data_IF_245013541326
#
_entry.id   IF_245013541326
#
_cell.length_a   1.000
_cell.length_b   1.000
_cell.length_c   1.000
_cell.angle_alpha   90.00
_cell.angle_beta   90.00
_cell.angle_gamma   90.00
#
_symmetry.space_group_name_H-M   'P 1'
#
loop_
_entity.id
_entity.type
_entity.pdbx_description
1 polymer ?
#
# COMPACT_ATOMS: atom_id res chain seq x y z
N UNK A 1 -25.45 6.77 -0.66
CA UNK A 1 -24.78 4.61 -0.17
C UNK A 1 -23.75 4.99 0.88
N UNK A 2 -23.72 4.44 1.69
CA UNK A 2 -22.27 4.00 2.64
C UNK A 2 -21.67 3.11 2.12
N UNK A 3 -20.39 2.46 1.86
CA UNK A 3 -19.67 1.68 1.80
C UNK A 3 -18.42 1.90 2.35
N UNK A 4 -17.65 0.63 2.93
CA UNK A 4 -16.31 0.31 3.48
C UNK A 4 -14.67 0.40 2.27
N UNK A 5 -14.34 1.63 2.22
CA UNK A 5 -12.80 1.87 1.69
C UNK A 5 -12.05 0.96 2.38
N UNK A 6 -11.74 0.62 3.50
CA UNK A 6 -10.87 0.30 4.61
C UNK A 6 -11.45 -0.50 5.35
N UNK A 7 -11.80 -1.29 5.66
CA UNK A 7 -12.72 -2.16 6.86
C UNK A 7 -11.98 -1.58 8.47
N UNK A 8 -13.32 -1.35 9.07
CA UNK A 8 -12.79 -0.67 10.43
C UNK A 8 -12.95 0.19 10.60
N UNK A 9 -11.92 1.27 9.54
CA UNK A 9 -11.03 2.42 9.65
C UNK A 9 -11.76 3.49 8.99
N UNK A 10 -12.01 3.56 7.74
CA UNK A 10 -12.71 4.21 6.13
C UNK A 10 -13.68 3.66 5.77
N UNK A 11 -15.00 4.39 5.72
CA UNK A 11 -15.90 4.92 5.10
C UNK A 11 -16.14 6.07 4.32
N UNK A 12 -16.99 5.42 2.71
CA UNK A 12 -17.64 6.38 2.13
C UNK A 12 -18.86 6.77 1.75
N UNK A 13 -19.51 7.88 1.84
CA UNK A 13 -20.63 8.17 2.03
C UNK A 13 -20.82 8.36 0.08
N UNK A 14 -21.05 7.99 -0.44
CA UNK A 14 -21.25 7.96 -2.05
C UNK A 14 -22.84 8.61 -2.13
N UNK A 15 -23.07 9.87 -3.02
CA UNK A 15 -24.07 10.41 -3.15
C UNK A 15 -24.58 9.83 -5.06
N UNK A 16 -25.95 8.98 -5.04
CA UNK A 16 -26.25 8.47 -5.42
C UNK A 16 -27.18 9.05 -6.21
N UNK A 17 -27.52 9.32 -7.50
CA UNK A 17 -28.60 10.36 -8.34
C UNK A 17 -29.19 9.09 -8.61
N UNK A 18 -28.84 8.32 -9.42
CA UNK A 18 -29.45 6.54 -10.10
C UNK A 18 -28.60 5.08 -9.62
N UNK A 19 -29.74 4.89 -8.76
CA UNK A 19 -29.30 3.35 -8.03
C UNK A 19 -29.31 2.20 -8.81
N UNK A 20 -29.69 2.26 -9.82
CA UNK A 20 -29.54 1.38 -10.72
C UNK A 20 -28.62 0.63 -11.44
N UNK A 21 -27.32 2.09 -11.55
CA UNK A 21 -26.31 1.98 -12.22
C UNK A 21 -25.15 1.17 -10.87
N UNK A 22 -25.54 1.53 -9.42
CA UNK A 22 -24.88 0.52 -8.41
C UNK A 22 -25.21 -0.84 -8.09
N UNK A 23 -26.18 -1.34 -9.12
CA UNK A 23 -26.04 -2.78 -8.53
C UNK A 23 -25.13 -3.99 -8.20
N UNK A 24 -23.87 -3.13 -8.76
CA UNK A 24 -22.67 -4.34 -8.36
C UNK A 24 -22.19 -3.73 -6.94
N UNK A 25 -22.37 -2.34 -6.45
CA UNK A 25 -21.85 -1.82 -5.20
C UNK A 25 -21.01 -0.45 -6.15
N UNK A 26 -19.71 -0.28 -5.26
CA UNK A 26 -19.02 1.21 -5.72
C UNK A 26 -17.30 0.10 -5.95
N UNK A 27 -16.51 0.78 -6.50
CA UNK A 27 -15.56 0.40 -7.29
C UNK A 27 -14.64 1.53 -6.73
N UNK A 28 -13.52 1.24 -6.24
CA UNK A 28 -12.60 2.63 -5.65
C UNK A 28 -11.26 2.14 -6.83
N UNK A 29 -10.82 3.56 -7.21
CA UNK A 29 -9.19 3.62 -8.31
C UNK A 29 -8.41 4.48 -7.48
N UNK A 30 -7.50 3.65 -7.19
CA UNK A 30 -6.24 3.93 -6.44
C UNK A 30 -4.88 4.43 -7.79
N UNK A 31 -4.39 5.43 -7.95
CA UNK A 31 -3.48 6.01 -8.34
C UNK A 31 -2.06 5.53 -7.58
N UNK A 32 -1.44 4.23 -8.32
CA UNK A 32 -0.40 3.78 -7.62
C UNK A 32 1.35 4.10 -8.21
N UNK A 33 2.01 4.56 -7.61
CA UNK A 33 3.24 5.07 -7.80
C UNK A 33 4.74 4.42 -7.27
N UNK A 34 5.13 3.15 -7.48
CA UNK A 34 6.51 3.00 -6.73
C UNK A 34 7.69 3.25 -7.08
N UNK A 35 8.47 3.90 -6.70
CA UNK A 35 10.16 4.42 -6.92
C UNK A 35 11.24 3.59 -6.35
N UNK A 36 12.07 3.16 -7.01
CA UNK A 36 13.32 2.86 -6.73
C UNK A 36 14.79 3.73 -7.13
N UNK A 37 15.31 4.26 -6.27
CA UNK A 37 16.72 4.76 -6.68
C UNK A 37 17.29 3.32 -5.80
N UNK A 38 18.44 3.23 -6.70
CA UNK A 38 19.65 2.18 -6.64
C UNK A 38 20.98 2.84 -6.83
N UNK A 39 21.79 3.11 -5.97
CA UNK A 39 23.20 3.01 -5.49
C UNK A 39 23.85 2.25 -5.80
N UNK A 40 24.91 1.61 -6.29
CA UNK A 40 25.98 0.48 -6.23
C UNK A 40 27.27 1.45 -5.31
N UNK A 41 28.03 2.67 -5.51
CA UNK A 41 28.75 3.14 -4.95
C UNK A 41 28.66 5.04 -5.16
N UNK A 42 28.76 5.57 -3.89
CA UNK A 42 29.12 6.69 -3.83
C UNK A 42 29.49 7.70 -5.11
N UNK A 43 30.11 6.82 -5.91
CA UNK A 43 30.45 7.46 -6.81
C UNK A 43 30.10 7.09 -8.49
N UNK A 44 29.22 5.91 -8.69
CA UNK A 44 28.87 5.35 -9.24
C UNK A 44 27.14 6.20 -9.50
N UNK A 45 26.64 5.87 -11.12
CA UNK A 45 25.61 6.05 -11.65
C UNK A 45 24.22 5.87 -11.01
N UNK A 46 23.25 6.37 -10.50
CA UNK A 46 21.90 6.51 -9.68
C UNK A 46 21.09 5.75 -10.92
N UNK A 47 20.67 4.94 -10.52
CA UNK A 47 19.61 3.51 -11.26
C UNK A 47 18.42 3.92 -10.49
N UNK A 48 17.32 4.45 -11.59
CA UNK A 48 15.90 4.63 -11.52
C UNK A 48 15.06 3.89 -12.01
N UNK A 49 14.15 3.07 -11.10
CA UNK A 49 12.57 2.02 -11.71
C UNK A 49 11.46 2.55 -11.03
N UNK A 50 10.67 2.66 -11.95
CA UNK A 50 9.36 3.34 -11.37
C UNK A 50 8.31 2.80 -12.19
N UNK A 51 7.58 1.85 -10.85
CA UNK A 51 6.30 1.26 -11.67
C UNK A 51 4.97 2.17 -11.33
N UNK A 52 4.58 2.62 -12.46
CA UNK A 52 3.01 3.47 -12.68
C UNK A 52 1.96 1.95 -12.73
N UNK A 53 0.79 2.19 -11.88
CA UNK A 53 -0.58 1.65 -12.55
C UNK A 53 -1.68 1.74 -11.54
N UNK A 54 -2.76 1.18 -11.85
CA UNK A 54 -3.89 1.79 -11.23
C UNK A 54 -4.51 0.36 -10.30
N UNK A 55 -4.67 0.38 -9.25
CA UNK A 55 -5.33 -0.62 -8.25
C UNK A 55 -6.64 -0.12 -7.99
N UNK A 56 -7.50 -1.32 -8.75
CA UNK A 56 -9.21 -1.06 -8.43
C UNK A 56 -9.47 -2.09 -7.09
N UNK A 57 -10.21 -1.59 -6.26
CA UNK A 57 -10.84 -2.11 -5.27
C UNK A 57 -12.26 -2.16 -5.05
N UNK A 58 -12.61 -3.04 -4.38
CA UNK A 58 -14.09 -3.65 -3.86
C UNK A 58 -14.33 -3.99 -2.78
N UNK A 59 -15.67 -3.70 -1.82
CA UNK A 59 -15.77 -4.52 -0.90
C UNK A 59 -16.26 -5.37 -0.74
N UNK A 60 -16.02 -7.01 -0.71
CA UNK A 60 -15.99 -8.14 -0.70
C UNK A 60 -17.14 -8.94 0.58
N UNK A 61 -16.55 -8.71 1.65
CA UNK A 61 -17.01 -8.91 2.74
C UNK A 61 -17.26 -7.42 3.75
N UNK A 62 -17.38 -8.01 5.37
CA UNK A 62 -16.81 -7.11 6.63
C UNK A 62 -15.29 -6.62 6.86
N UNK A 63 -14.77 -7.92 6.49
CA UNK A 63 -13.46 -7.56 6.53
C UNK A 63 -12.30 -7.93 4.99
N UNK A 64 -12.93 -8.10 3.96
CA UNK A 64 -12.06 -8.20 2.97
C UNK A 64 -12.03 -7.23 2.19
N UNK A 65 -11.47 -7.06 1.17
CA UNK A 65 -11.76 -5.74 -0.01
C UNK A 65 -10.72 -6.72 -1.31
N UNK A 66 -11.71 -7.03 -2.46
CA UNK A 66 -11.21 -7.75 -3.29
C UNK A 66 -10.67 -6.32 -4.46
N UNK A 67 -9.46 -6.87 -4.75
CA UNK A 67 -8.20 -6.25 -5.75
C UNK A 67 -8.08 -6.68 -6.97
N UNK A 68 -8.00 -5.85 -7.92
CA UNK A 68 -7.50 -5.63 -9.53
C UNK A 68 -6.46 -4.58 -9.75
N UNK A 69 -4.85 -5.22 -9.50
CA UNK A 69 -3.88 -4.46 -10.31
C UNK A 69 -3.99 -4.38 -11.59
N UNK A 70 -4.22 -3.30 -12.38
CA UNK A 70 -4.12 -3.63 -13.91
C UNK A 70 -2.57 -3.12 -14.71
N UNK A 71 -2.17 -3.74 -15.41
CA UNK A 71 -0.58 -3.43 -16.30
C UNK A 71 -0.04 -2.47 -15.82
N UNK A 72 1.16 -2.29 -15.42
CA UNK A 72 2.17 -1.87 -15.10
C UNK A 72 2.97 -1.34 -15.82
N UNK A 73 3.40 -0.14 -16.00
CA UNK A 73 4.02 0.49 -16.61
C UNK A 73 5.38 0.86 -15.80
N UNK A 74 6.01 0.05 -16.47
CA UNK A 74 7.79 0.12 -16.13
C UNK A 74 8.80 0.85 -16.50
N UNK A 75 8.98 2.06 -15.93
CA UNK A 75 10.08 2.55 -16.65
C UNK A 75 11.45 3.02 -15.66
N UNK A 76 12.27 2.73 -16.63
CA UNK A 76 13.77 2.54 -16.05
C UNK A 76 15.04 3.78 -16.58
N UNK A 77 15.31 4.46 -15.86
CA UNK A 77 16.62 5.51 -16.32
C UNK A 77 17.78 4.81 -15.50
N UNK A 78 18.73 4.53 -16.37
CA UNK A 78 19.71 4.19 -16.28
C UNK A 78 20.92 5.43 -17.41
N UNK A 79 21.59 6.00 -16.64
CA UNK A 79 22.64 7.28 -17.42
C UNK A 79 21.67 7.71 -18.24
N UNK A 80 21.43 7.59 -19.77
CA UNK A 80 21.41 8.29 -20.69
C UNK A 80 20.30 7.42 -21.64
N UNK A 81 19.41 6.30 -20.92
CA UNK A 81 18.88 5.57 -21.44
C UNK A 81 17.45 5.62 -20.76
N UNK A 82 16.77 6.05 -21.34
CA UNK A 82 15.32 5.89 -20.63
C UNK A 82 14.31 4.52 -20.83
N UNK A 83 14.15 3.74 -20.87
CA UNK A 83 13.48 2.61 -21.43
C UNK A 83 11.68 2.70 -20.41
N UNK A 84 10.95 2.75 -21.10
CA UNK A 84 9.53 2.50 -20.71
C UNK A 84 8.91 1.17 -21.49
N UNK A 85 8.54 0.09 -20.79
CA UNK A 85 7.73 -0.52 -21.11
C UNK A 85 6.80 -0.92 -20.28
N UNK A 86 5.05 -1.42 -20.97
CA UNK A 86 4.38 -1.73 -20.24
C UNK A 86 4.14 -3.59 -20.03
N UNK A 87 4.47 -3.85 -18.70
CA UNK A 87 4.48 -5.37 -18.43
C UNK A 87 2.97 -5.82 -18.23
N UNK A 88 2.40 -6.79 -19.09
CA UNK A 88 1.28 -7.15 -18.71
C UNK A 88 0.36 -7.91 -17.56
N UNK A 89 0.18 -7.49 -16.62
CA UNK A 89 0.39 -8.03 -14.88
C UNK A 89 -1.07 -7.69 -14.99
N UNK A 90 -1.99 -7.84 -14.91
CA UNK A 90 -3.08 -8.22 -14.51
C UNK A 90 -3.29 -9.35 -13.20
N UNK A 91 -3.74 -8.76 -12.34
CA UNK A 91 -2.95 -9.61 -10.97
C UNK A 91 -4.91 -9.60 -10.42
N UNK A 92 -5.56 -10.04 -9.72
CA UNK A 92 -6.23 -10.24 -8.74
C UNK A 92 -6.06 -10.82 -7.57
N UNK A 93 -6.74 -10.05 -6.52
CA UNK A 93 -5.79 -10.61 -4.83
C UNK A 93 -7.27 -10.10 -4.42
N UNK A 94 -6.86 -10.37 -2.90
CA UNK A 94 -7.85 -9.60 -1.95
C UNK A 94 -7.31 -9.40 -0.74
N UNK A 95 -7.31 -8.40 -0.28
CA UNK A 95 -6.28 -7.86 1.22
C UNK A 95 -7.54 -8.29 2.30
N UNK A 96 -7.07 -8.49 3.18
CA UNK A 96 -7.57 -9.74 4.21
C UNK A 96 -7.45 -8.33 5.96
N UNK A 97 -8.54 -7.91 6.19
CA UNK A 97 -8.52 -7.42 7.32
C UNK A 97 -8.64 -8.17 8.81
N UNK A 98 -8.50 -7.49 10.29
CA UNK A 98 -8.64 -7.73 11.56
C UNK A 98 -9.20 -6.59 11.89
N UNK A 99 -9.34 -6.52 13.39
CA UNK A 99 -9.56 -5.49 14.34
C UNK A 99 -8.03 -4.52 14.61
N UNK A 100 -7.11 -5.28 13.87
CA UNK A 100 -5.83 -4.77 13.89
C UNK A 100 -5.55 -4.14 12.67
N UNK A 101 -5.84 -4.17 11.66
CA UNK A 101 -5.46 -3.24 10.29
C UNK A 101 -5.56 -4.78 9.53
N UNK A 102 -4.30 -4.91 8.82
CA UNK A 102 -4.36 -6.04 7.83
C UNK A 102 -4.01 -6.98 8.09
N UNK A 103 -4.39 -8.29 7.92
CA UNK A 103 -3.96 -9.43 8.20
C UNK A 103 -3.15 -10.14 7.52
N UNK A 104 -3.49 -10.26 6.28
CA UNK A 104 -2.63 -10.47 5.06
C UNK A 104 -3.44 -10.22 3.70
N UNK A 105 -2.91 -11.17 2.59
CA UNK A 105 -3.26 -11.05 1.38
C UNK A 105 -3.94 -12.42 1.02
N UNK A 106 -4.90 -12.33 0.23
CA UNK A 106 -5.36 -13.50 -0.58
C UNK A 106 -4.97 -13.72 -2.04
N UNK A 107 -4.56 -14.73 -2.37
CA UNK A 107 -4.31 -14.80 -3.91
C UNK A 107 -4.11 -15.94 -4.80
N UNK A 108 -4.05 -16.18 -6.12
CA UNK A 108 -4.15 -17.40 -6.49
C UNK A 108 -2.87 -17.54 -7.27
N UNK A 109 -2.18 -18.90 -6.41
CA UNK A 109 -0.91 -19.99 -6.82
C UNK A 109 -1.45 -20.27 -8.27
N UNK A 110 -0.12 -20.36 -9.55
CA UNK A 110 1.62 -19.66 -9.30
C UNK A 110 1.22 -18.17 -9.66
N UNK A 111 1.33 -17.49 -8.70
CA UNK A 111 2.12 -15.72 -8.73
C UNK A 111 3.79 -15.90 -9.02
N UNK A 112 4.31 -15.39 -9.80
CA UNK A 112 5.61 -14.70 -9.36
C UNK A 112 5.64 -13.95 -8.45
N UNK A 113 7.31 -14.03 -7.88
CA UNK A 113 7.33 -13.40 -6.39
C UNK A 113 7.13 -12.02 -6.34
N UNK A 114 7.75 -11.27 -7.68
CA UNK A 114 8.02 -10.26 -7.59
C UNK A 114 6.59 -9.15 -7.78
N UNK A 115 5.42 -9.75 -8.57
CA UNK A 115 4.51 -9.58 -8.64
C UNK A 115 3.79 -9.69 -7.16
N UNK A 116 4.24 -10.70 -6.41
CA UNK A 116 3.56 -10.96 -4.78
C UNK A 116 3.84 -9.98 -4.31
N UNK A 117 5.47 -9.39 -3.84
CA UNK A 117 5.78 -8.40 -3.35
C UNK A 117 5.09 -7.04 -3.58
N UNK A 118 5.01 -6.87 -4.95
CA UNK A 118 4.23 -5.40 -5.13
C UNK A 118 2.77 -5.20 -4.37
N UNK A 119 2.15 -6.58 -4.71
CA UNK A 119 0.75 -6.70 -3.76
C UNK A 119 0.92 -6.61 -1.97
N UNK A 120 2.05 -6.96 -1.56
CA UNK A 120 2.31 -6.70 -0.12
C UNK A 120 2.51 -5.47 -0.24
N UNK A 121 3.10 -4.78 -0.68
CA UNK A 121 4.05 -3.73 -0.69
C UNK A 121 2.48 -2.62 -0.57
N UNK A 122 1.21 -2.90 -1.53
CA UNK A 122 -0.19 -2.43 -2.06
C UNK A 122 -0.53 -2.62 -0.50
N UNK A 123 -0.80 -3.33 -0.03
CA UNK A 123 -1.77 -3.72 0.95
C UNK A 123 -1.04 -3.07 2.50
N UNK A 124 0.26 -3.22 2.45
CA UNK A 124 0.75 -2.58 3.55
C UNK A 124 0.24 -1.26 3.61
N UNK A 125 0.24 -0.58 2.30
CA UNK A 125 -0.38 0.86 2.35
C UNK A 125 -2.12 1.28 3.36
N UNK A 126 -2.98 0.13 3.14
CA UNK A 126 -3.90 -0.12 3.44
C UNK A 126 -3.87 -0.45 4.98
N UNK A 127 -2.85 -0.48 5.52
CA UNK A 127 -2.86 -0.87 7.07
C UNK A 127 -2.77 0.47 7.86
N UNK A 128 -3.73 1.03 8.11
CA UNK A 128 -3.69 2.36 9.00
C UNK A 128 -3.64 2.65 10.35
N UNK A 129 -3.85 2.13 10.90
CA UNK A 129 -3.77 1.91 12.54
C UNK A 129 -4.05 0.50 13.14
N UNK A 130 -3.45 0.22 14.35
CA UNK A 130 -3.29 -1.05 14.80
C UNK A 130 -3.97 -1.48 15.88
N UNK A 131 -4.26 -0.49 16.40
CA UNK A 131 -5.21 -0.21 17.13
C UNK A 131 -6.26 0.78 17.51
N UNK A 132 -7.53 0.82 17.01
CA UNK A 132 -8.53 2.29 16.55
C UNK A 132 -8.79 2.88 17.58
N UNK A 133 -8.41 2.19 19.19
CA UNK A 133 -8.88 2.72 20.32
C UNK A 133 -7.59 4.19 20.77
N UNK A 134 -6.49 3.48 19.69
CA UNK A 134 -5.26 4.75 20.06
C UNK A 134 -5.36 6.12 18.71
N UNK A 135 -6.56 6.19 18.49
CA UNK A 135 -6.41 7.12 17.19
C UNK A 135 -6.71 8.41 17.68
N UNK A 136 -7.37 8.61 19.26
CA UNK A 136 -7.37 10.15 20.05
C UNK A 136 -6.23 10.61 20.72
N UNK A 137 -5.07 9.41 20.84
CA UNK A 137 -3.97 9.27 21.17
C UNK A 137 -3.18 10.66 19.98
N UNK A 138 -2.47 11.23 20.88
CA UNK A 138 -1.17 11.93 19.49
C UNK A 138 -0.52 11.32 18.76
N UNK A 139 0.40 10.75 20.38
CA UNK A 139 1.32 9.40 19.82
C UNK A 139 1.36 8.22 20.48
N UNK A 140 1.86 6.85 19.70
CA UNK A 140 2.11 5.80 20.61
C UNK A 140 2.89 5.16 19.87
N UNK A 141 3.13 3.89 20.49
CA UNK A 141 4.44 2.87 20.31
C UNK A 141 3.42 1.37 19.80
N UNK A 142 3.85 1.17 18.72
CA UNK A 142 2.92 -0.24 18.90
C UNK A 142 3.75 -1.26 17.43
N UNK A 143 3.52 -2.99 17.81
CA UNK A 143 3.96 -3.23 16.66
C UNK A 143 3.30 -3.68 15.69
N UNK A 144 3.96 -3.63 14.40
CA UNK A 144 2.76 -3.87 12.80
C UNK A 144 3.70 -4.57 12.23
N UNK A 145 3.05 -5.43 11.69
CA UNK A 145 3.61 -6.82 9.95
C UNK A 145 3.87 -5.65 9.10
N UNK A 146 4.37 -5.82 8.40
CA UNK A 146 4.74 -4.99 7.32
C UNK A 146 5.43 -6.11 6.10
N UNK A 147 5.99 -5.39 4.58
CA UNK A 147 7.01 -6.13 4.33
C UNK A 147 8.09 -6.34 4.50
N UNK A 148 8.74 -5.66 5.76
CA UNK A 148 9.56 -5.53 6.22
C UNK A 148 9.65 -6.83 7.76
N UNK A 149 9.08 -7.50 7.45
CA UNK A 149 7.92 -7.95 8.99
C UNK A 149 7.58 -7.26 10.30
N UNK A 150 7.52 -7.99 10.98
CA UNK A 150 7.13 -7.54 12.43
C UNK A 150 8.09 -6.24 12.97
N UNK A 151 7.99 -5.21 12.70
CA UNK A 151 8.26 -3.77 13.66
C UNK A 151 7.77 -2.94 14.64
N UNK A 152 8.56 -2.24 15.53
CA UNK A 152 7.98 -1.36 16.13
C UNK A 152 7.75 -0.49 15.55
N UNK A 153 6.88 0.87 15.76
CA UNK A 153 6.52 1.47 15.04
C UNK A 153 6.31 3.03 15.65
N UNK A 154 6.66 3.21 15.78
CA UNK A 154 6.42 4.84 16.47
C UNK A 154 4.86 5.32 15.65
N UNK A 155 4.15 5.90 15.84
CA UNK A 155 2.59 6.89 15.59
C UNK A 155 2.88 8.31 16.14
N UNK A 156 2.15 9.07 15.01
CA UNK A 156 2.07 10.50 15.23
C UNK A 156 0.63 10.30 14.51
N UNK A 157 -0.25 10.99 15.28
CA UNK A 157 -1.61 11.28 14.52
C UNK A 157 -1.39 12.77 14.96
N UNK A 158 -1.94 13.30 13.93
CA UNK A 158 -2.60 14.92 13.70
C UNK A 158 -3.90 15.10 13.18
N UNK A 159 -4.42 15.75 14.05
CA UNK A 159 -5.60 16.78 13.63
C UNK A 159 -5.74 18.19 12.76
N UNK A 160 -6.20 18.35 12.21
CA UNK A 160 -6.27 19.84 11.96
C UNK A 160 -7.82 19.97 11.13
N UNK A 161 -8.38 20.56 12.03
CA UNK A 161 -9.67 21.17 11.73
C UNK A 161 -9.89 22.37 10.88
N UNK A 162 -10.69 22.05 9.61
CA UNK A 162 -10.44 22.95 8.38
C UNK A 162 -10.86 24.06 9.42
N UNK A 163 -10.23 25.45 8.45
CA UNK A 163 -10.85 26.70 8.93
C UNK A 163 -12.43 26.90 8.71
N UNK A 164 -13.06 27.48 9.17
CA UNK A 164 -14.20 27.87 8.79
C UNK A 164 -13.95 28.94 7.38
N UNK A 165 -13.66 28.32 6.22
CA UNK A 165 -14.36 29.08 5.09
C UNK A 165 -13.98 28.25 3.57
N UNK A 166 -14.38 28.10 2.84
CA UNK A 166 -14.88 27.77 1.71
C UNK A 166 -14.60 25.69 1.47
N UNK A 167 -15.51 25.10 1.96
CA UNK A 167 -15.85 24.15 1.13
C UNK A 167 -16.00 24.60 -0.08
N UNK A 168 -14.74 24.64 -0.81
CA UNK A 168 -14.91 24.37 -2.73
C UNK A 168 -15.93 23.39 -2.90
N UNK A 169 -16.77 23.52 -4.11
CA UNK A 169 -17.42 22.32 -4.60
C UNK A 169 -16.90 21.56 -5.23
N UNK A 170 -15.54 20.50 -4.40
CA UNK A 170 -14.72 19.74 -4.97
C UNK A 170 -15.91 18.80 -5.74
N UNK A 171 -15.47 19.15 -6.93
CA UNK A 171 -17.01 18.32 -7.76
C UNK A 171 -16.40 16.84 -7.80
N UNK A 172 -16.82 15.94 -6.57
CA UNK A 172 -16.51 14.65 -6.01
C UNK A 172 -18.06 14.47 -5.87
N UNK A 173 -18.27 12.97 -6.30
CA UNK A 173 -19.31 12.65 -5.97
C UNK A 173 -19.30 11.49 -4.77
N UNK A 174 -18.62 11.98 -3.75
CA UNK A 174 -18.06 10.82 -2.36
C UNK A 174 -18.25 11.85 -1.09
N UNK A 175 -18.14 11.15 -0.28
CA UNK A 175 -17.21 12.06 0.85
C UNK A 175 -16.97 10.68 2.13
N UNK A 176 -15.98 10.67 2.41
CA UNK A 176 -15.11 10.23 3.41
C UNK A 176 -15.42 10.05 4.49
N UNK A 177 -15.55 9.18 5.69
CA UNK A 177 -15.83 9.38 7.01
C UNK A 177 -14.96 8.70 7.69
N UNK A 178 -14.29 9.02 9.05
CA UNK A 178 -13.08 8.40 9.49
C UNK A 178 -14.07 7.12 10.70
N UNK A 179 -14.05 5.76 10.68
CA UNK A 179 -15.23 5.52 11.44
C UNK A 179 -14.98 5.70 13.03
N UNK A 180 -13.50 5.39 13.53
CA UNK A 180 -13.24 5.45 14.72
C UNK A 180 -13.86 7.43 15.60
N UNK A 181 -13.75 8.30 14.70
CA UNK A 181 -14.12 9.52 14.38
C UNK A 181 -15.48 10.07 13.89
N UNK A 182 -16.58 9.36 14.26
CA UNK A 182 -17.73 9.79 13.71
C UNK A 182 -17.99 11.05 13.94
N UNK A 183 -17.75 11.23 15.34
CA UNK A 183 -18.29 12.78 15.43
C UNK A 183 -17.22 13.73 15.62
N UNK A 184 -16.33 13.66 14.69
CA UNK A 184 -14.94 15.22 14.15
C UNK A 184 -16.11 15.81 13.34
N UNK A 185 -15.57 17.04 13.20
CA UNK A 185 -16.62 17.91 12.89
C UNK A 185 -15.94 17.68 11.20
N UNK A 186 -16.65 18.00 10.75
CA UNK A 186 -17.15 18.20 8.59
C UNK A 186 -15.64 18.52 7.95
N UNK A 187 -14.85 17.88 7.47
CA UNK A 187 -13.65 18.71 6.92
C UNK A 187 -12.44 18.44 7.42
N UNK A 188 -12.86 17.54 9.13
CA UNK A 188 -10.83 17.11 9.46
C UNK A 188 -10.04 16.49 9.00
N UNK A 189 -9.05 17.18 8.48
CA UNK A 189 -7.55 16.17 8.04
C UNK A 189 -7.12 15.72 9.42
N UNK A 190 -7.10 14.62 8.82
CA UNK A 190 -6.52 13.50 9.48
C UNK A 190 -5.07 12.96 9.25
N UNK A 191 -4.27 13.24 9.80
CA UNK A 191 -2.50 13.18 9.98
C UNK A 191 -1.67 11.65 10.39
N UNK A 192 -1.41 10.60 9.82
CA UNK A 192 -0.41 9.39 10.74
C UNK A 192 0.60 9.63 9.67
N UNK A 193 1.92 9.87 10.42
CA UNK A 193 2.99 9.42 10.28
C UNK A 193 3.38 8.25 11.62
N UNK A 194 3.94 7.49 10.57
CA UNK A 194 4.48 6.37 11.07
C UNK A 194 5.90 6.05 10.81
N UNK A 195 7.21 5.75 12.16
CA UNK A 195 8.54 5.45 11.79
C UNK A 195 9.11 4.26 12.23
N UNK A 196 9.29 3.31 12.07
CA UNK A 196 9.62 2.27 12.07
C UNK A 196 10.88 1.90 12.46
N UNK A 197 11.14 1.03 13.18
CA UNK A 197 12.43 0.55 13.66
C UNK A 197 12.28 -0.91 14.04
N UNK A 198 13.61 -1.39 14.53
CA UNK A 198 13.68 -2.82 15.21
C UNK A 198 12.77 -3.90 14.69
N UNK A 199 13.07 -4.05 13.25
CA UNK A 199 12.17 -4.98 12.45
C UNK A 199 12.91 -6.84 12.65
N UNK A 200 11.78 -7.52 13.33
CA UNK A 200 12.08 -8.95 13.80
C UNK A 200 11.47 -9.70 12.22
N UNK A 201 12.69 -10.69 11.60
CA UNK A 201 12.71 -11.23 10.54
C UNK A 201 12.44 -10.49 9.51
N UNK A 202 13.26 -9.74 9.09
CA UNK A 202 13.53 -8.78 7.90
C UNK A 202 13.72 -9.47 6.91
N UNK A 203 13.46 -8.99 5.39
CA UNK A 203 13.73 -9.69 4.22
C UNK A 203 15.17 -10.23 4.05
N UNK A 204 15.35 -11.38 3.67
CA UNK A 204 16.79 -11.50 2.99
C UNK A 204 17.08 -11.28 1.41
N UNK A 205 16.25 -10.98 0.90
CA UNK A 205 15.93 -10.46 -0.50
C UNK A 205 15.19 -9.22 -0.70
N UNK A 206 15.81 -8.19 -1.06
CA UNK A 206 15.09 -6.86 -2.08
C UNK A 206 14.75 -7.71 -3.03
N UNK A 207 13.62 -7.16 -3.70
CA UNK A 207 12.97 -7.32 -5.27
C UNK A 207 13.70 -7.73 -6.49
N UNK A 208 15.20 -7.08 -6.37
CA UNK A 208 15.96 -7.12 -7.24
C UNK A 208 17.38 -7.18 -7.03
N UNK A 209 17.71 -7.96 -5.48
CA UNK A 209 19.34 -8.62 -5.27
C UNK A 209 18.89 -9.44 -3.87
N UNK A 210 20.07 -10.26 -3.91
CA UNK A 210 20.41 -11.08 -2.80
C UNK A 210 21.44 -10.81 -2.15
N UNK A 211 20.99 -9.77 -0.98
CA UNK A 211 21.76 -9.30 0.30
C UNK A 211 21.02 -8.86 0.84
N UNK A 212 22.08 -8.67 2.28
CA UNK A 212 21.61 -8.79 3.81
C UNK A 212 21.32 -7.73 3.61
N UNK A 213 19.56 -6.71 3.96
CA UNK A 213 19.20 -5.92 3.89
C UNK A 213 19.39 -4.98 5.41
N UNK A 214 20.13 -3.81 5.50
CA UNK A 214 20.60 -3.07 6.61
C UNK A 214 19.27 -1.88 6.52
N UNK A 215 18.56 -1.39 7.00
CA UNK A 215 17.39 -0.99 7.27
C UNK A 215 17.68 0.58 7.92
N UNK A 216 17.67 1.36 7.61
CA UNK A 216 18.27 2.94 7.98
C UNK A 216 16.69 4.05 8.54
N UNK A 217 15.81 3.86 7.30
CA UNK A 217 14.68 4.59 7.61
C UNK A 217 13.58 3.82 6.82
N UNK A 218 11.98 3.95 7.39
CA UNK A 218 11.20 3.50 7.16
C UNK A 218 10.01 4.50 7.80
N UNK A 219 9.63 5.17 7.06
CA UNK A 219 8.52 6.05 7.05
C UNK A 219 7.27 6.46 6.45
N UNK A 220 6.34 5.84 7.04
CA UNK A 220 4.80 6.09 6.28
C UNK A 220 4.12 7.25 6.45
N UNK A 221 3.38 8.27 5.86
CA UNK A 221 2.61 8.79 6.36
C UNK A 221 1.13 9.01 5.05
N UNK A 222 0.31 8.91 6.02
CA UNK A 222 -1.20 8.96 5.85
C UNK A 222 -2.00 10.26 5.89
N UNK A 223 -2.57 10.94 4.96
CA UNK A 223 -3.36 11.84 4.92
C UNK A 223 -4.85 11.27 4.66
N UNK A 224 -6.10 11.87 5.25
CA UNK A 224 -7.36 11.53 5.17
C UNK A 224 -8.09 12.60 5.60
N UNK A 225 -8.85 13.29 4.40
CA UNK A 225 -9.79 13.71 4.79
C UNK A 225 -11.58 14.08 4.15
N UNK A 226 -11.72 14.55 3.64
CA UNK A 226 -13.90 14.46 3.32
C UNK A 226 -13.50 14.03 1.93
N UNK A 227 -12.28 14.23 1.42
CA UNK A 227 -12.37 13.36 -0.06
C UNK A 227 -10.75 13.15 -0.87
N UNK A 228 -10.46 12.64 0.25
CA UNK A 228 -9.07 12.33 -0.33
C UNK A 228 -8.01 11.39 0.56
N UNK A 229 -7.81 10.30 0.53
CA UNK A 229 -7.29 9.37 0.73
C UNK A 229 -5.77 9.01 -0.12
N UNK A 230 -4.21 9.88 0.71
CA UNK A 230 -3.30 9.40 0.11
C UNK A 230 -2.46 8.38 1.39
N UNK A 231 -1.14 7.90 0.55
CA UNK A 231 -0.19 7.15 1.73
C UNK A 231 0.99 7.95 0.92
N UNK A 232 1.96 7.88 1.45
CA UNK A 232 3.38 8.07 1.06
C UNK A 232 4.66 6.96 2.33
N UNK A 233 5.18 6.27 1.29
CA UNK A 233 6.07 5.89 1.90
C UNK A 233 8.02 5.83 1.46
N UNK A 234 8.49 6.08 2.34
CA UNK A 234 9.75 6.17 2.20
C UNK A 234 11.01 5.21 2.83
N UNK A 235 11.20 4.15 2.29
CA UNK A 235 11.81 3.53 3.14
C UNK A 235 13.71 3.22 2.34
N UNK A 236 14.60 3.67 3.25
CA UNK A 236 16.22 3.92 2.79
C UNK A 236 16.97 2.57 3.65
N UNK A 237 17.28 1.78 2.68
CA UNK A 237 17.70 0.85 3.41
C UNK A 237 19.58 0.55 2.50
N UNK A 238 20.62 0.01 2.99
CA UNK A 238 21.71 -0.97 2.92
C UNK A 238 21.83 -1.91 2.39
N UNK A 239 22.09 -2.87 1.29
CA UNK A 239 22.57 -4.00 0.85
C UNK A 239 23.45 -4.26 0.81
N UNK A 240 23.97 -5.36 1.74
CA UNK A 240 25.18 -6.06 2.10
C UNK A 240 25.52 -7.32 1.34
N UNK A 241 25.94 -7.74 0.13
CA UNK A 241 26.46 -9.03 -0.54
C UNK A 241 27.30 -9.72 0.36
N UNK A 242 27.19 -10.80 0.89
CA UNK A 242 27.43 -11.78 1.89
C UNK A 242 29.30 -12.27 0.66
N UNK A 243 30.00 -11.51 0.87
CA UNK A 243 31.80 -11.79 0.57
C UNK A 243 32.12 -12.42 -1.15
N UNK A 244 33.37 -11.89 -1.31
CA UNK A 244 34.43 -12.15 -2.40
C UNK A 244 33.87 -12.13 -3.75
N UNK A 245 33.09 -12.78 -3.87
CA UNK A 245 32.47 -12.83 -5.54
C UNK A 245 31.99 -11.90 -6.42
N UNK A 246 31.75 -10.55 -5.05
CA UNK A 246 31.00 -9.36 -5.98
C UNK A 246 31.60 -8.22 -5.78
N UNK A 247 32.30 -7.37 -6.77
CA UNK A 247 33.45 -6.10 -6.37
C UNK A 247 31.77 -4.93 -6.05
N UNK A 248 30.46 -5.10 -5.93
CA UNK A 248 30.02 -4.32 -5.15
C UNK A 248 29.68 -4.47 -3.99
N UNK A 249 30.89 -4.03 -3.04
CA UNK A 249 30.54 -3.74 -1.29
C UNK A 249 29.44 -3.72 -0.90
N UNK A 250 28.58 -2.87 -1.32
CA UNK A 250 27.85 -2.53 -0.25
C UNK A 250 26.60 -1.73 -1.49
N UNK A 251 25.04 -1.88 -1.75
CA UNK A 251 24.19 -0.88 -2.77
C UNK A 251 22.99 -0.49 -1.79
N UNK A 252 23.71 1.06 -1.95
CA UNK A 252 22.20 1.91 -1.20
C UNK A 252 20.81 1.98 -1.57
N UNK A 253 20.10 1.62 -1.35
CA UNK A 253 18.11 1.54 -1.83
C UNK A 253 17.80 2.72 -1.35
N UNK A 254 17.17 2.91 -2.13
CA UNK A 254 15.59 4.11 -1.59
C UNK A 254 14.39 3.34 -2.12
N UNK A 255 13.21 3.27 -1.74
CA UNK A 255 12.16 3.22 -2.21
C UNK A 255 10.89 4.07 -1.62
N UNK A 256 10.26 4.36 -3.09
CA UNK A 256 9.54 5.66 -2.67
C UNK A 256 8.03 4.73 -2.97
N UNK A 257 6.82 4.48 -2.17
CA UNK A 257 5.38 4.32 -2.28
C UNK A 257 4.73 5.07 -2.39
N UNK A 258 3.54 5.17 -3.28
CA UNK A 258 2.50 6.50 -2.99
C UNK A 258 1.02 5.71 -3.72
N UNK A 259 0.25 5.83 -3.19
CA UNK A 259 -0.91 5.11 -3.54
C UNK A 259 -2.22 6.30 -2.95
N UNK A 260 -2.72 6.54 -3.71
CA UNK A 260 -3.90 8.19 -3.35
C UNK A 260 -5.11 7.27 -4.78
N UNK A 261 -6.36 7.80 -3.34
CA UNK A 261 -7.52 7.39 -3.91
C UNK A 261 -7.97 8.77 -4.89
N UNK A 262 -8.30 8.44 -6.67
CA UNK A 262 -8.46 8.45 -7.58
C UNK A 262 -10.08 8.86 -7.84
N UNK A 263 -10.62 7.59 -7.70
CA UNK A 263 -12.32 7.80 -7.68
C UNK A 263 -13.41 6.47 -7.34
N UNK A 264 -14.17 7.18 -7.03
CA UNK A 264 -15.38 6.11 -6.58
C UNK A 264 -16.46 5.90 -7.87
N UNK A 265 -16.31 4.73 -8.30
CA UNK A 265 -17.92 4.68 -9.41
C UNK A 265 -18.16 3.40 -9.30
N UNK A 266 -19.25 3.62 -10.24
CA UNK A 266 -20.18 2.19 -9.89
C UNK A 266 -19.22 1.49 -10.33
N UNK A 267 -19.53 -0.20 -9.67
CA UNK A 267 -18.87 -1.34 -10.79
C UNK A 267 -19.81 -1.89 -11.93
N UNK A 268 -18.80 -2.12 -12.85
CA UNK A 268 -19.54 -2.58 -13.89
C UNK A 268 -20.03 -4.30 -14.19
N UNK A 269 -19.40 -4.78 -13.21
CA UNK A 269 -19.73 -6.08 -12.99
C UNK A 269 -19.73 -6.62 -11.91
N UNK A 270 -20.66 -8.01 -11.57
CA UNK A 270 -20.13 -9.19 -10.03
C UNK A 270 -18.42 -9.54 -10.15
N UNK A 271 -18.38 -9.35 -8.62
CA UNK A 271 -16.79 -10.00 -8.09
C UNK A 271 -16.58 -10.86 -8.68
N UNK A 272 -15.04 -10.83 -9.43
CA UNK A 272 -14.68 -12.56 -10.09
C UNK A 272 -14.60 -13.26 -8.49
N UNK A 273 -14.28 -14.72 -8.76
CA UNK A 273 -14.05 -15.53 -7.90
C UNK A 273 -12.69 -16.28 -8.18
N UNK A 274 -11.71 -15.91 -6.82
CA UNK A 274 -10.69 -16.85 -7.00
C UNK A 274 -11.01 -18.29 -6.40
N UNK A 275 -10.19 -19.32 -7.69
CA UNK A 275 -10.73 -20.75 -7.97
C UNK A 275 -9.93 -21.00 -6.54
N UNK A 276 -8.76 -21.11 -6.11
CA UNK A 276 -7.44 -21.33 -5.37
C UNK A 276 -6.73 -19.97 -4.63
N UNK A 277 -7.81 -19.65 -3.52
CA UNK A 277 -7.25 -18.99 -2.53
C UNK A 277 -6.76 -19.20 -1.90
N UNK A 278 -5.46 -18.73 -1.80
CA UNK A 278 -4.37 -18.86 -0.30
C UNK A 278 -4.10 -17.84 0.13
N UNK A 279 -4.27 -18.21 1.70
CA UNK A 279 -3.48 -16.43 2.56
C UNK A 279 -2.44 -16.92 2.77
N UNK A 280 -1.97 -15.42 2.45
CA UNK A 280 -0.12 -15.12 2.59
C UNK A 280 -0.15 -14.28 2.94
N UNK A 281 1.22 -14.33 3.98
CA UNK A 281 2.09 -13.25 5.52
C UNK A 281 1.93 -12.12 4.21
N UNK A 282 2.05 -11.07 4.88
CA UNK A 282 2.82 -9.62 4.21
C UNK A 282 4.38 -9.57 4.05
N UNK A 283 4.88 -10.13 5.41
CA UNK A 283 6.16 -10.41 5.57
C UNK A 283 6.95 -11.53 4.08
N UNK A 284 7.94 -10.62 3.72
CA UNK A 284 8.37 -11.37 2.33
C UNK A 284 9.07 -12.38 2.59
N UNK A 285 9.55 -12.62 3.76
CA UNK A 285 10.37 -13.97 4.24
C UNK A 285 9.95 -15.35 4.59
N UNK A 286 8.35 -14.92 4.55
CA UNK A 286 7.13 -16.06 4.91
C UNK A 286 6.90 -17.12 3.33
N UNK A 287 7.42 -16.83 2.50
CA UNK A 287 7.48 -17.45 1.14
C UNK A 287 6.58 -18.33 1.65
N UNK A 288 5.49 -18.70 0.24
CA UNK A 288 4.19 -19.43 -0.02
C UNK A 288 6.00 -20.60 -0.31
N UNK A 289 5.86 -22.56 0.46
CA UNK A 289 6.29 -23.27 0.00
C UNK A 289 6.19 -23.53 -1.74
N UNK A 290 7.36 -23.34 -2.28
CA UNK A 290 7.77 -23.47 -3.47
C UNK A 290 7.74 -24.98 -4.06
N UNK A 291 6.89 -25.97 -3.81
CA UNK A 291 5.75 -26.98 -4.53
C UNK A 291 6.01 -27.10 -5.57
N UNK A 292 6.10 -25.93 -6.69
CA UNK A 292 6.52 -26.24 -7.73
C UNK A 292 7.67 -25.23 -8.46
N UNK A 293 8.95 -25.74 -8.22
CA UNK A 293 10.06 -25.65 -9.18
C UNK A 293 9.67 -26.82 -9.84
N UNK A 294 9.22 -26.88 -11.55
CA UNK A 294 10.00 -27.91 -12.67
C UNK A 294 10.67 -27.01 -13.61
#
# INVERSE_FOLDING_TARGET
MYASVIPYFLAAYVIINDTSEWTFGPEYSYDMNITYVIKPDPHDHVQKIQLISTVKCRPKTSDTIFCHLYNITISEIFDNYNMTREAQTEQIFEIKFNEHGVEGLVIEPPSRMEVVNVLRKIATQFNVIVDRRNIDTSQFMARENSTMGDCAAAYKIMREEAEIDTIEEINTNFRLRILPLIDAKSGTTLSIEKSRMGCINPPRYVDFSRGILDMRRFISKIQINSNKFETFTEFDGIVRFPTEESEMGTLSFKEIIQINLNSIEPAPNELPTLSYPELIDLNTNNDIPSNFIN
#
